data_IF_469396464468
#
_entry.id   IF_469396464468
#
_cell.length_a   1.000
_cell.length_b   1.000
_cell.length_c   1.000
_cell.angle_alpha   90.00
_cell.angle_beta   90.00
_cell.angle_gamma   90.00
#
_symmetry.space_group_name_H-M   'P 1'
#
loop_
_entity.id
_entity.type
_entity.pdbx_description
1 polymer ?
#
# COMPACT_ATOMS: atom_id res chain seq x y z
N UNK A 1 16.42 20.24 -5.37
CA UNK A 1 15.90 19.66 -6.69
C UNK A 1 14.08 19.89 -6.62
N UNK A 2 14.05 20.17 -7.72
CA UNK A 2 12.61 20.93 -7.68
C UNK A 2 12.10 19.12 -7.80
N UNK A 3 11.31 18.41 -6.70
CA UNK A 3 10.73 17.61 -7.00
C UNK A 3 9.47 17.90 -7.70
N UNK A 4 9.38 16.88 -8.89
CA UNK A 4 8.10 17.35 -9.97
C UNK A 4 7.80 16.78 -9.33
N UNK A 5 6.27 16.85 -8.80
CA UNK A 5 5.11 15.96 -8.53
C UNK A 5 4.10 16.28 -9.78
N UNK A 6 3.73 15.10 -9.49
CA UNK A 6 2.61 14.41 -10.84
C UNK A 6 1.29 13.99 -9.72
N UNK A 7 0.16 13.83 -10.80
CA UNK A 7 -0.82 13.24 -10.00
C UNK A 7 -0.80 11.65 -10.09
N UNK A 8 -1.18 11.25 -9.37
CA UNK A 8 -1.40 9.59 -9.18
C UNK A 8 -1.55 8.64 -10.31
N UNK A 9 -2.95 9.24 -11.17
CA UNK A 9 -3.78 9.11 -12.10
C UNK A 9 -2.92 9.89 -13.24
N UNK A 10 -2.07 10.78 -13.59
CA UNK A 10 -1.18 10.91 -14.58
C UNK A 10 -0.39 9.89 -14.40
N UNK A 11 0.63 9.80 -13.24
CA UNK A 11 1.65 8.86 -13.49
C UNK A 11 1.28 7.43 -13.47
N UNK A 12 0.23 7.20 -13.27
CA UNK A 12 -0.72 5.79 -13.81
C UNK A 12 -0.63 5.43 -15.08
N UNK A 13 -1.10 6.41 -15.77
CA UNK A 13 -1.37 6.53 -17.62
C UNK A 13 0.13 7.02 -18.01
N UNK A 14 0.40 7.94 -17.58
CA UNK A 14 2.30 8.16 -18.29
C UNK A 14 3.00 6.76 -18.22
N UNK A 15 2.93 6.08 -17.34
CA UNK A 15 4.17 4.96 -16.84
C UNK A 15 3.49 3.59 -17.29
N UNK A 16 2.02 3.56 -17.40
CA UNK A 16 1.74 2.28 -17.83
C UNK A 16 1.82 1.65 -16.67
N UNK A 17 1.33 2.46 -15.48
CA UNK A 17 0.87 1.27 -14.20
C UNK A 17 -0.68 1.08 -13.66
N UNK A 18 -0.97 0.39 -12.70
CA UNK A 18 -2.23 0.53 -12.20
C UNK A 18 -2.09 1.04 -10.99
N UNK A 19 -3.04 1.70 -10.56
CA UNK A 19 -3.70 2.83 -9.67
C UNK A 19 -4.84 1.73 -9.28
N UNK A 20 -4.17 1.38 -7.69
CA UNK A 20 -5.49 0.11 -7.03
C UNK A 20 -5.39 0.93 -5.53
N UNK A 21 -6.42 0.16 -4.86
CA UNK A 21 -6.63 0.31 -3.09
C UNK A 21 -6.34 -1.30 -3.41
N UNK A 22 -5.20 -1.60 -2.72
CA UNK A 22 -4.74 -3.02 -1.46
C UNK A 22 -4.77 -3.16 0.20
N UNK A 23 -5.39 -3.94 0.33
CA UNK A 23 -5.74 -4.37 1.47
C UNK A 23 -3.93 -4.66 2.51
N UNK A 24 -3.73 -4.39 3.04
CA UNK A 24 -2.40 -4.31 4.23
C UNK A 24 -2.62 -5.68 4.73
N UNK A 25 -1.69 -6.91 4.84
CA UNK A 25 -1.83 -7.87 5.73
C UNK A 25 -0.49 -7.64 6.64
N UNK A 26 -0.56 -8.30 7.69
CA UNK A 26 0.68 -8.62 8.60
C UNK A 26 0.40 -10.15 9.09
N UNK A 27 1.48 -10.46 9.14
CA UNK A 27 1.35 -12.15 9.36
C UNK A 27 1.95 -11.79 11.44
N UNK A 28 1.04 -12.70 11.78
CA UNK A 28 1.21 -12.41 13.50
C UNK A 28 1.27 -14.22 14.18
N UNK A 29 2.24 -14.19 15.07
CA UNK A 29 2.85 -15.58 15.59
C UNK A 29 1.82 -15.10 16.89
N UNK A 30 1.60 -16.30 17.28
CA UNK A 30 0.78 -16.78 18.86
C UNK A 30 1.42 -17.89 19.53
N UNK A 31 1.64 -17.89 19.99
CA UNK A 31 1.85 -19.12 21.30
C UNK A 31 1.64 -19.46 22.66
N UNK A 32 0.92 -20.04 22.67
CA UNK A 32 0.18 -20.55 23.49
C UNK A 32 0.43 -21.35 24.48
N UNK A 33 1.83 -21.01 25.58
CA UNK A 33 2.59 -22.14 26.41
C UNK A 33 1.98 -22.85 27.49
N UNK A 34 0.53 -23.00 27.46
CA UNK A 34 -0.27 -23.73 28.34
C UNK A 34 -0.23 -25.02 27.50
N UNK A 35 -0.50 -24.74 26.73
CA UNK A 35 -1.04 -26.04 25.87
C UNK A 35 0.46 -26.08 24.58
N UNK A 36 1.58 -25.25 24.87
CA UNK A 36 2.62 -26.03 23.67
C UNK A 36 2.15 -25.72 22.29
N UNK A 37 0.84 -24.75 21.97
CA UNK A 37 0.18 -24.83 20.52
C UNK A 37 1.18 -23.15 20.00
N UNK A 38 1.72 -23.47 18.58
CA UNK A 38 2.23 -22.82 18.02
C UNK A 38 0.86 -22.36 16.90
N UNK A 39 0.52 -21.02 16.52
CA UNK A 39 -0.37 -20.82 15.42
C UNK A 39 0.39 -19.14 14.73
N UNK A 40 -0.12 -19.28 13.50
CA UNK A 40 0.37 -18.40 12.72
C UNK A 40 -0.79 -17.83 11.44
N UNK A 41 -1.07 -16.94 11.81
CA UNK A 41 -2.06 -16.11 11.42
C UNK A 41 -2.16 -14.77 10.62
N UNK A 42 -3.02 -14.55 9.53
CA UNK A 42 -2.44 -12.88 8.74
C UNK A 42 -3.82 -12.27 9.27
N UNK A 43 -3.75 -10.81 9.46
CA UNK A 43 -4.68 -10.40 9.39
C UNK A 43 -4.31 -9.13 8.69
N UNK A 44 -5.86 -8.66 8.44
CA UNK A 44 -5.91 -7.28 7.41
C UNK A 44 -5.86 -5.94 8.53
N UNK A 45 -4.62 -5.19 8.01
CA UNK A 45 -4.14 -3.99 8.52
C UNK A 45 -5.39 -2.58 8.63
N UNK A 46 -4.75 -2.40 7.36
CA UNK A 46 -5.67 -0.73 6.92
C UNK A 46 -5.56 -1.17 4.97
N UNK A 47 -6.03 -0.24 4.50
CA UNK A 47 -5.66 0.12 3.27
C UNK A 47 -5.15 1.16 2.72
N UNK A 48 -4.50 0.67 1.14
CA UNK A 48 -3.79 1.48 0.72
C UNK A 48 -3.83 1.68 -0.65
N UNK A 49 -3.25 3.32 -0.84
CA UNK A 49 -3.51 3.48 -2.56
C UNK A 49 -2.07 3.36 -3.43
N UNK A 50 -1.87 2.45 -3.86
CA UNK A 50 -1.10 1.45 -4.70
C UNK A 50 -0.73 2.14 -6.22
N UNK A 51 0.30 2.24 -6.41
CA UNK A 51 0.86 2.21 -7.74
C UNK A 51 1.28 1.28 -8.14
N UNK A 52 1.11 0.47 -8.89
CA UNK A 52 2.05 -1.20 -9.55
C UNK A 52 1.88 -1.53 -10.78
N UNK A 53 2.95 -2.49 -11.22
CA UNK A 53 2.81 -3.11 -13.03
C UNK A 53 1.42 -3.91 -12.45
N UNK A 54 1.25 -4.60 -11.58
CA UNK A 54 0.57 -5.80 -11.20
C UNK A 54 -1.03 -5.45 -11.14
N UNK A 55 -2.02 -5.46 -12.33
CA UNK A 55 -3.22 -4.98 -12.07
C UNK A 55 -3.87 -5.79 -11.55
N UNK A 56 -3.45 -7.32 -10.64
CA UNK A 56 -4.72 -8.46 -9.99
C UNK A 56 -3.92 -8.59 -8.76
N UNK A 57 -2.88 -7.02 -8.27
CA UNK A 57 -2.80 -7.29 -7.05
C UNK A 57 -3.81 -6.41 -6.28
N UNK A 58 -4.14 -7.46 -4.75
CA UNK A 58 -5.46 -7.31 -3.95
C UNK A 58 -4.82 -6.59 -2.51
N UNK A 59 -3.99 -7.81 -2.31
CA UNK A 59 -3.23 -7.57 -0.93
C UNK A 59 -1.52 -7.29 -1.14
N UNK A 60 -1.34 -6.50 0.28
CA UNK A 60 0.76 -6.00 0.51
C UNK A 60 0.74 -6.15 1.26
N UNK A 61 1.86 -6.63 2.38
CA UNK A 61 2.13 -7.23 3.10
C UNK A 61 3.54 -5.84 3.69
N UNK A 62 2.58 -5.63 5.27
CA UNK A 62 2.51 -4.72 6.11
C UNK A 62 4.18 -5.17 6.66
N UNK A 63 4.85 -4.50 6.93
CA UNK A 63 6.31 -4.43 7.72
C UNK A 63 5.74 -4.00 9.02
N UNK A 64 5.51 -2.77 9.44
CA UNK A 64 4.66 -2.54 10.61
C UNK A 64 3.30 -1.64 10.54
N UNK A 65 2.56 -2.45 10.80
CA UNK A 65 1.09 -2.06 10.87
C UNK A 65 0.91 -1.02 12.10
N UNK A 66 1.40 -0.37 13.25
CA UNK A 66 1.33 0.43 14.19
C UNK A 66 1.76 1.64 13.57
N UNK A 67 2.97 2.02 12.71
CA UNK A 67 3.72 3.32 11.96
C UNK A 67 2.48 3.61 11.16
N UNK A 68 2.47 5.20 10.76
CA UNK A 68 1.88 5.30 9.74
C UNK A 68 2.77 5.44 8.58
N UNK A 69 2.02 5.17 7.34
CA UNK A 69 2.85 4.65 6.15
C UNK A 69 3.98 5.60 5.41
N UNK A 70 4.72 5.58 5.17
CA UNK A 70 5.96 6.73 4.48
C UNK A 70 5.43 6.56 3.41
N UNK A 71 3.91 7.28 2.91
CA UNK A 71 4.09 7.93 1.59
C UNK A 71 4.91 8.29 0.23
N UNK A 72 5.36 7.70 -0.26
CA UNK A 72 6.17 7.74 -1.52
C UNK A 72 7.24 6.58 -1.48
N UNK A 73 6.82 5.75 -0.48
CA UNK A 73 8.10 4.54 -0.23
C UNK A 73 7.66 3.58 -1.57
N UNK A 74 8.36 2.62 -2.48
CA UNK A 74 8.90 1.81 -2.77
C UNK A 74 8.65 0.65 -2.35
N UNK A 75 7.90 -0.93 -2.09
CA UNK A 75 7.70 -1.80 -1.45
C UNK A 75 7.56 -3.17 -1.93
N UNK A 76 8.48 -4.15 -2.74
CA UNK A 76 7.92 -4.89 -3.40
C UNK A 76 7.80 -4.34 -4.74
N UNK A 77 8.66 -3.13 -5.25
CA UNK A 77 8.68 -2.88 -6.87
C UNK A 77 6.52 -2.10 -6.67
N UNK A 78 6.46 -1.92 -5.83
CA UNK A 78 5.12 -1.48 -5.81
C UNK A 78 5.06 0.37 -4.75
N UNK A 79 4.78 0.97 -5.32
CA UNK A 79 4.88 2.33 -4.79
C UNK A 79 3.39 2.92 -3.90
N UNK A 80 3.56 2.70 -1.93
CA UNK A 80 2.82 3.37 -1.74
C UNK A 80 2.53 4.76 -1.87
N UNK A 81 1.35 5.11 -1.76
CA UNK A 81 1.14 6.74 -2.14
C UNK A 81 0.42 7.08 -0.81
N UNK A 82 -0.72 6.29 0.11
CA UNK A 82 -1.38 6.85 0.85
C UNK A 82 -2.63 5.73 1.63
N UNK A 83 -2.31 5.93 2.78
CA UNK A 83 -3.17 4.59 3.51
C UNK A 83 -4.79 5.64 4.10
N UNK A 84 -5.40 4.63 4.28
CA UNK A 84 -6.70 4.51 5.02
C UNK A 84 -7.19 3.45 5.94
N UNK A 85 -8.28 4.02 6.67
CA UNK A 85 -8.72 2.86 7.78
C UNK A 85 -9.78 1.69 7.32
N UNK A 86 -9.64 0.66 7.40
CA UNK A 86 -10.06 -0.52 6.77
C UNK A 86 -12.20 -0.63 6.94
N UNK A 87 -11.89 0.76 7.97
CA UNK A 87 -13.90 1.18 7.95
C UNK A 87 -14.43 2.03 6.83
N UNK A 88 -13.19 2.58 6.16
CA UNK A 88 -13.88 3.23 4.72
C UNK A 88 -13.69 2.22 3.82
N UNK A 89 -15.20 2.57 2.94
CA UNK A 89 -15.67 1.91 2.18
C UNK A 89 -14.52 2.42 0.89
N UNK A 90 -13.84 1.62 0.01
CA UNK A 90 -12.90 1.95 -1.19
C UNK A 90 -13.49 2.79 -2.28
N UNK A 91 -14.51 2.38 -2.32
CA UNK A 91 -15.66 3.38 -3.44
C UNK A 91 -15.47 4.86 -3.04
N UNK A 92 -15.11 5.31 -1.63
CA UNK A 92 -15.69 6.74 -1.36
C UNK A 92 -14.25 7.22 -1.38
N UNK A 93 -12.97 6.41 -1.55
CA UNK A 93 -11.93 6.91 -1.23
C UNK A 93 -11.35 8.01 -2.90
N UNK A 94 -11.22 9.43 -2.85
CA UNK A 94 -10.73 10.08 -3.15
C UNK A 94 -9.26 9.81 -4.29
N UNK A 95 -9.37 9.68 -5.30
CA UNK A 95 -7.65 9.69 -6.04
C UNK A 95 -7.32 11.02 -6.86
N UNK A 96 -8.26 11.68 -6.86
CA UNK A 96 -7.79 13.15 -8.07
C UNK A 96 -7.09 14.02 -7.30
N UNK A 97 -6.77 13.92 -5.54
CA UNK A 97 -5.82 15.11 -5.55
C UNK A 97 -4.47 14.53 -4.52
N UNK A 98 -4.44 13.02 -4.71
CA UNK A 98 -3.44 12.50 -4.64
C UNK A 98 -1.92 12.54 -5.70
N UNK A 99 -0.65 13.16 -5.27
CA UNK A 99 0.70 13.50 -5.71
C UNK A 99 1.81 12.89 -5.38
N UNK A 100 2.68 11.74 -6.15
CA UNK A 100 3.80 11.40 -6.05
C UNK A 100 5.08 12.24 -6.86
N UNK A 101 6.18 11.93 -6.23
CA UNK A 101 6.90 12.38 -6.73
C UNK A 101 7.22 11.83 -8.66
N UNK A 102 7.99 11.93 -9.32
CA UNK A 102 7.88 12.04 -10.63
C UNK A 102 9.06 10.75 -10.43
N UNK A 103 10.13 11.43 -9.55
CA UNK A 103 11.31 10.27 -9.61
C UNK A 103 11.24 9.00 -8.90
N UNK A 104 9.99 9.22 -7.83
CA UNK A 104 9.95 7.88 -7.46
C UNK A 104 9.14 6.54 -8.59
N UNK A 105 8.37 7.12 -9.38
CA UNK A 105 7.59 6.64 -10.24
C UNK A 105 8.61 6.13 -11.37
N UNK A 106 9.63 6.97 -12.13
CA UNK A 106 10.50 6.27 -12.50
C UNK A 106 11.56 4.82 -12.43
N UNK A 107 11.44 4.96 -10.95
CA UNK A 107 11.95 4.07 -9.97
C UNK A 107 11.33 2.69 -10.03
N UNK A 108 9.76 2.51 -10.57
CA UNK A 108 9.04 1.28 -10.57
C UNK A 108 9.40 0.62 -12.18
#
# INVERSE_FOLDING_TARGET
>A
MNEEYITVKEAAKEYGLFLKIATSVKSFDSYNSFFNIYDEFEEACRRVVILTKNEKLEEVYDEDPTEPINEGRIVDGILWVKDYSLLINPEKIELNDLKVSRNLVEQL
#
